data_IF_584599655628
#
_entry.id   IF_584599655628
#
_cell.length_a   1.000
_cell.length_b   1.000
_cell.length_c   1.000
_cell.angle_alpha   90.00
_cell.angle_beta   90.00
_cell.angle_gamma   90.00
#
_symmetry.space_group_name_H-M   'P 1'
#
loop_
_entity.id
_entity.type
_entity.pdbx_description
1 polymer ?
#
# COMPACT_ATOMS: atom_id res chain seq x y z
N UNK A 1 -14.53 -6.34 1.53
CA UNK A 1 -15.31 -4.57 1.71
C UNK A 1 -14.65 -3.95 1.24
N UNK A 2 -15.52 -2.88 0.25
CA UNK A 2 -14.89 -2.01 -0.42
C UNK A 2 -14.28 -0.97 -0.05
N UNK A 3 -12.85 -0.61 -0.49
CA UNK A 3 -12.41 1.16 0.13
C UNK A 3 -13.38 2.25 0.43
N UNK A 4 -14.39 2.55 -0.46
CA UNK A 4 -15.10 3.71 -0.34
C UNK A 4 -16.00 3.17 0.96
N UNK A 5 -16.44 1.87 1.22
CA UNK A 5 -17.38 1.44 2.29
C UNK A 5 -16.46 1.53 3.60
N UNK A 6 -15.20 1.57 3.55
CA UNK A 6 -14.75 1.66 4.60
C UNK A 6 -14.38 3.35 5.48
N UNK A 7 -14.44 4.36 3.91
CA UNK A 7 -14.06 5.22 4.30
C UNK A 7 -15.18 5.81 4.79
N UNK A 8 -16.43 5.85 4.41
CA UNK A 8 -17.30 6.27 4.91
C UNK A 8 -17.69 6.18 6.32
N UNK A 9 -17.85 4.85 6.58
CA UNK A 9 -17.53 4.50 8.25
C UNK A 9 -16.39 5.07 8.97
N UNK A 10 -15.69 4.69 8.59
CA UNK A 10 -14.03 5.20 9.21
C UNK A 10 -14.61 6.81 9.43
N UNK A 11 -15.34 7.61 8.57
CA UNK A 11 -15.66 9.20 8.90
C UNK A 11 -16.30 9.84 9.87
N UNK A 12 -17.89 8.19 9.53
CA UNK A 12 -18.66 8.63 10.72
C UNK A 12 -18.77 8.07 11.95
N UNK A 13 -17.58 7.42 12.32
CA UNK A 13 -17.23 7.13 13.54
C UNK A 13 -15.66 7.64 14.41
N UNK A 14 -15.06 8.12 13.46
CA UNK A 14 -13.33 9.07 13.69
C UNK A 14 -13.68 10.22 13.65
N UNK A 15 -14.69 11.33 12.80
CA UNK A 15 -15.05 12.70 12.42
C UNK A 15 -13.51 13.41 11.54
N UNK A 16 -12.49 11.96 10.96
CA UNK A 16 -11.84 12.40 10.03
C UNK A 16 -11.72 11.70 8.93
N UNK A 17 -10.83 12.51 7.85
CA UNK A 17 -10.80 11.68 6.52
C UNK A 17 -9.63 10.77 6.55
N UNK A 18 -9.70 8.78 6.25
CA UNK A 18 -9.27 8.28 5.70
C UNK A 18 -8.21 8.67 4.47
N UNK A 19 -7.16 8.82 4.54
CA UNK A 19 -6.24 8.75 3.49
C UNK A 19 -5.53 7.66 2.97
N UNK A 20 -5.69 6.92 1.69
CA UNK A 20 -5.60 5.88 0.95
C UNK A 20 -4.11 6.11 0.40
N UNK A 21 -3.28 5.47 1.04
CA UNK A 21 -2.04 5.16 -0.22
C UNK A 21 -1.45 4.66 -1.38
N UNK A 22 -2.24 3.55 -1.05
CA UNK A 22 -2.46 2.44 -2.36
C UNK A 22 -3.33 1.26 -2.05
N UNK A 23 -3.17 0.17 -2.97
CA UNK A 23 -3.57 -0.77 -2.98
C UNK A 23 -2.60 -1.71 -3.36
N UNK A 24 -2.20 -3.34 -2.86
CA UNK A 24 -1.41 -4.10 -3.04
C UNK A 24 -2.44 -5.01 -4.17
N UNK A 25 -2.34 -5.30 -5.21
CA UNK A 25 -2.99 -6.72 -5.63
C UNK A 25 -2.51 -8.24 -5.07
N UNK A 26 -3.41 -9.39 -5.19
CA UNK A 26 -3.28 -10.46 -5.04
C UNK A 26 -2.26 -10.78 -6.28
N UNK A 27 -1.07 -11.71 -5.66
CA UNK A 27 0.26 -11.72 -6.36
C UNK A 27 1.04 -12.86 -5.94
N UNK A 28 0.88 -14.08 -6.82
CA UNK A 28 1.78 -15.34 -6.60
C UNK A 28 3.37 -15.31 -6.03
N UNK A 29 3.91 -13.54 -6.87
CA UNK A 29 5.21 -13.25 -6.29
C UNK A 29 5.45 -13.35 -5.40
N UNK A 30 4.93 -12.90 -3.82
CA UNK A 30 4.17 -12.73 -2.74
C UNK A 30 4.55 -13.91 -2.03
N UNK A 31 3.98 -14.98 -2.28
CA UNK A 31 4.06 -16.42 -1.82
C UNK A 31 5.57 -17.27 -2.31
N UNK A 32 5.76 -17.04 -3.41
CA UNK A 32 7.65 -17.25 -3.81
C UNK A 32 8.25 -16.20 -3.08
N UNK A 33 7.97 -14.76 -2.65
CA UNK A 33 8.92 -14.43 -2.13
C UNK A 33 9.00 -14.60 -0.49
N UNK A 34 8.15 -14.90 0.26
CA UNK A 34 7.56 -15.63 1.58
C UNK A 34 8.68 -17.16 1.41
N UNK A 35 8.54 -18.00 0.37
CA UNK A 35 9.25 -19.55 0.36
C UNK A 35 10.54 -19.18 0.59
N UNK A 36 11.03 -17.96 -0.79
CA UNK A 36 12.49 -17.54 -1.38
C UNK A 36 13.17 -17.10 0.08
N UNK A 37 12.74 -16.82 1.22
CA UNK A 37 13.01 -15.82 2.67
C UNK A 37 13.54 -14.55 1.66
N UNK A 38 13.28 -14.04 1.14
CA UNK A 38 13.63 -13.21 -0.15
C UNK A 38 12.52 -11.60 -0.28
N UNK A 39 12.28 -10.40 0.17
CA UNK A 39 11.30 -9.47 -0.04
C UNK A 39 10.99 -9.34 -1.46
N UNK A 40 9.86 -9.06 -1.66
CA UNK A 40 9.30 -9.19 -3.25
C UNK A 40 9.53 -8.15 -3.75
N UNK A 41 10.36 -6.98 -3.33
CA UNK A 41 10.78 -6.12 -4.43
C UNK A 41 12.03 -6.60 -4.28
N UNK A 42 12.84 -7.33 -4.15
CA UNK A 42 14.12 -7.72 -4.09
C UNK A 42 14.38 -8.73 -5.21
N UNK A 43 13.39 -10.06 -4.72
CA UNK A 43 13.13 -11.37 -5.54
C UNK A 43 12.40 -10.92 -6.36
N UNK A 44 11.59 -10.22 -7.05
CA UNK A 44 10.30 -9.98 -8.10
C UNK A 44 10.49 -8.77 -8.52
N UNK A 45 11.23 -7.33 -8.56
CA UNK A 45 10.75 -6.41 -8.35
C UNK A 45 9.91 -5.65 -9.62
N UNK A 46 9.60 -6.52 -10.75
CA UNK A 46 8.61 -6.20 -11.67
C UNK A 46 7.22 -6.35 -11.26
N UNK A 47 7.31 -7.57 -10.35
CA UNK A 47 6.00 -8.01 -9.58
C UNK A 47 5.18 -6.84 -9.95
N UNK A 48 3.69 -7.11 -9.91
CA UNK A 48 3.06 -6.00 -9.84
C UNK A 48 2.54 -5.99 -8.41
N UNK A 49 2.72 -6.41 -7.53
CA UNK A 49 3.05 -6.26 -5.84
C UNK A 49 4.32 -5.65 -5.59
N UNK A 50 5.63 -6.03 -6.05
CA UNK A 50 6.35 -5.05 -5.93
C UNK A 50 6.35 -3.46 -6.10
N UNK A 51 5.82 -3.28 -7.63
CA UNK A 51 5.89 -2.08 -7.96
C UNK A 51 4.79 -1.41 -6.99
N UNK A 52 3.78 -2.12 -6.92
CA UNK A 52 2.31 -1.18 -5.54
C UNK A 52 3.06 -1.06 -4.43
N UNK A 53 3.88 -1.70 -3.78
CA UNK A 53 4.95 -1.36 -3.11
C UNK A 53 5.35 -0.30 -3.36
N UNK A 54 6.62 0.08 -4.00
CA UNK A 54 7.05 0.82 -4.58
C UNK A 54 6.45 1.98 -4.79
N UNK A 55 5.40 1.97 -4.92
CA UNK A 55 4.64 3.52 -5.36
C UNK A 55 3.63 3.98 -3.88
N UNK A 56 3.20 3.13 -3.45
CA UNK A 56 2.85 3.17 -1.85
C UNK A 56 3.92 3.80 -1.04
N UNK A 57 5.24 3.90 -0.91
CA UNK A 57 6.16 3.90 -0.40
C UNK A 57 6.59 5.83 -0.79
N UNK A 58 6.29 5.83 -2.27
CA UNK A 58 6.63 7.30 -2.85
C UNK A 58 5.74 8.07 -2.21
N UNK A 59 4.14 7.82 -2.58
CA UNK A 59 2.80 8.21 -1.61
C UNK A 59 3.13 8.71 -0.56
N UNK A 60 3.92 7.67 0.50
CA UNK A 60 4.13 8.04 2.03
C UNK A 60 4.88 8.99 1.97
N UNK A 61 6.31 8.87 1.67
CA UNK A 61 7.21 9.93 1.41
C UNK A 61 6.91 11.22 1.04
N UNK A 62 6.14 11.23 0.11
CA UNK A 62 5.47 12.64 -0.29
C UNK A 62 4.72 13.24 0.65
N UNK A 63 3.72 12.34 1.48
CA UNK A 63 2.92 13.51 2.11
C UNK A 63 3.29 13.52 3.48
N UNK A 64 4.77 12.66 3.87
CA UNK A 64 5.86 13.35 4.88
C UNK A 64 6.71 14.27 5.23
N UNK A 65 6.55 14.64 3.47
CA UNK A 65 7.74 15.62 3.63
C UNK A 65 6.48 17.08 3.15
N UNK A 66 5.18 16.86 2.88
CA UNK A 66 4.32 17.68 2.71
C UNK A 66 3.58 18.21 4.26
N UNK A 67 3.96 17.63 5.40
CA UNK A 67 3.54 17.50 6.62
C UNK A 67 4.40 18.25 7.18
N UNK A 68 6.06 18.63 6.92
CA UNK A 68 7.07 19.04 7.53
C UNK A 68 6.96 20.49 7.09
N UNK A 69 6.42 20.96 6.15
CA UNK A 69 6.45 22.56 5.30
C UNK A 69 5.65 23.47 5.78
#
# INVERSE_FOLDING_TARGET
MNVSTLKKILKEYIGEDLTLLGKIPDNPAMERAVRGNLPVVDREPTAPAAVALAAIADTLLTRIASAAS
#
